data_IF_790013872138
#
_entry.id   IF_790013872138
#
_cell.length_a   1.000
_cell.length_b   1.000
_cell.length_c   1.000
_cell.angle_alpha   90.00
_cell.angle_beta   90.00
_cell.angle_gamma   90.00
#
_symmetry.space_group_name_H-M   'P 1'
#
loop_
_entity.id
_entity.type
_entity.pdbx_description
1 polymer ?
#
# COMPACT_ATOMS: atom_id res chain seq x y z
N UNK A 1 -59.39 -11.06 -4.77
CA UNK A 1 -57.81 -10.45 -4.10
C UNK A 1 -56.77 -9.56 -4.60
N UNK A 2 -56.95 -8.74 -4.66
CA UNK A 2 -55.99 -7.55 -5.71
C UNK A 2 -54.40 -8.13 -5.16
N UNK A 3 -54.09 -8.92 -6.05
CA UNK A 3 -52.34 -8.97 -5.83
C UNK A 3 -51.88 -7.15 -6.31
N UNK A 4 -51.00 -7.14 -4.98
CA UNK A 4 -50.64 -5.48 -4.85
C UNK A 4 -48.99 -6.02 -5.12
N UNK A 5 -48.56 -5.47 -6.13
CA UNK A 5 -47.07 -5.71 -7.08
C UNK A 5 -46.90 -4.23 -7.49
N UNK A 6 -45.13 -4.30 -7.62
CA UNK A 6 -45.06 -2.77 -7.63
C UNK A 6 -45.11 -2.64 -9.88
N UNK A 7 -45.35 -1.28 -9.44
CA UNK A 7 -45.87 -0.65 -11.08
C UNK A 7 -44.43 -0.33 -11.86
N UNK A 8 -44.39 -0.44 -13.08
CA UNK A 8 -43.11 -0.12 -13.78
C UNK A 8 -42.46 0.86 -13.14
N UNK A 9 -43.00 2.41 -13.12
CA UNK A 9 -42.53 3.45 -12.47
C UNK A 9 -42.08 3.64 -11.49
N UNK A 10 -42.70 3.17 -10.96
CA UNK A 10 -42.45 2.73 -9.34
C UNK A 10 -41.24 2.21 -9.30
N UNK A 11 -40.40 1.24 -9.54
CA UNK A 11 -39.47 0.25 -10.13
C UNK A 11 -38.21 1.53 -10.88
N UNK A 12 -38.71 2.10 -11.91
CA UNK A 12 -37.68 2.78 -12.42
C UNK A 12 -37.45 4.04 -11.65
N UNK A 13 -38.19 4.32 -10.40
CA UNK A 13 -37.69 5.78 -10.12
C UNK A 13 -36.51 5.32 -8.67
N UNK A 14 -37.30 4.36 -8.19
CA UNK A 14 -36.41 3.50 -7.16
C UNK A 14 -35.32 3.52 -7.58
N UNK A 15 -34.42 2.93 -8.68
CA UNK A 15 -33.72 2.66 -9.57
C UNK A 15 -32.76 3.78 -9.91
N UNK A 16 -33.67 5.11 -10.19
CA UNK A 16 -33.08 6.08 -10.39
C UNK A 16 -32.17 7.01 -9.01
N UNK A 17 -33.10 6.75 -7.86
CA UNK A 17 -32.87 7.06 -6.73
C UNK A 17 -31.36 6.26 -6.10
N UNK A 18 -31.45 4.92 -6.48
CA UNK A 18 -30.05 4.03 -6.18
C UNK A 18 -28.72 4.62 -6.89
N UNK A 19 -29.13 5.00 -8.15
CA UNK A 19 -28.28 5.60 -9.07
C UNK A 19 -27.28 7.14 -8.71
N UNK A 20 -28.58 7.73 -8.53
CA UNK A 20 -28.25 9.28 -8.02
C UNK A 20 -27.44 8.90 -6.46
N UNK A 21 -27.69 8.10 -5.70
CA UNK A 21 -27.12 8.21 -4.55
C UNK A 21 -25.83 7.04 -4.74
N UNK A 22 -25.63 6.24 -5.35
CA UNK A 22 -24.37 5.82 -5.92
C UNK A 22 -23.00 6.34 -6.70
N UNK A 23 -23.98 7.68 -7.65
CA UNK A 23 -22.93 8.35 -7.81
C UNK A 23 -22.21 9.77 -7.22
N UNK A 24 -22.43 9.42 -5.66
CA UNK A 24 -21.98 10.51 -4.65
C UNK A 24 -21.28 9.43 -4.20
N UNK A 25 -21.63 8.63 -3.57
CA UNK A 25 -20.90 7.59 -2.73
C UNK A 25 -19.77 6.98 -3.20
N UNK A 26 -19.84 6.48 -4.53
CA UNK A 26 -18.91 5.53 -5.26
C UNK A 26 -17.53 6.50 -5.06
N UNK A 27 -17.64 8.16 -6.14
CA UNK A 27 -16.13 8.41 -5.81
C UNK A 27 -15.41 8.42 -4.46
N UNK A 28 -16.47 9.00 -3.56
CA UNK A 28 -15.75 9.22 -2.50
C UNK A 28 -15.28 8.30 -1.49
N UNK A 29 -16.00 6.56 -1.92
CA UNK A 29 -15.32 5.70 -1.52
C UNK A 29 -14.00 5.37 -2.05
N UNK A 30 -13.78 5.57 -3.10
CA UNK A 30 -13.20 5.30 -4.05
C UNK A 30 -11.45 6.17 -3.73
N UNK A 31 -11.87 7.16 -3.31
CA UNK A 31 -10.75 8.07 -2.77
C UNK A 31 -9.93 7.81 -1.49
N UNK A 32 -11.15 7.65 -0.55
CA UNK A 32 -10.80 7.34 0.86
C UNK A 32 -9.94 5.66 0.64
N UNK A 33 -10.54 4.82 -0.11
CA UNK A 33 -9.65 3.60 -0.17
C UNK A 33 -8.22 3.63 -0.72
N UNK A 34 -8.00 5.17 -1.43
CA UNK A 34 -6.71 5.17 -2.05
C UNK A 34 -5.86 5.65 -0.91
N UNK A 35 -6.41 6.56 -0.43
CA UNK A 35 -5.85 7.22 0.87
C UNK A 35 -5.40 6.66 2.39
N UNK A 36 -5.93 5.53 2.51
CA UNK A 36 -5.99 4.45 3.58
C UNK A 36 -4.84 3.82 2.84
N UNK A 37 -4.82 2.97 1.46
CA UNK A 37 -3.53 2.27 0.97
C UNK A 37 -1.95 3.21 1.07
N UNK A 38 -2.29 4.88 1.01
CA UNK A 38 -1.25 5.27 0.62
C UNK A 38 -0.51 5.46 2.41
N UNK A 39 -1.42 5.50 3.38
CA UNK A 39 -1.45 5.70 4.54
C UNK A 39 -0.43 4.09 4.88
N UNK A 40 -0.79 2.74 4.33
CA UNK A 40 -0.42 1.88 4.60
C UNK A 40 1.04 1.72 3.65
N UNK A 41 1.30 2.36 2.55
CA UNK A 41 2.41 2.34 2.20
C UNK A 41 3.88 3.13 2.96
N UNK A 42 3.08 4.29 3.34
CA UNK A 42 3.80 5.11 4.33
C UNK A 42 4.46 4.53 5.29
N UNK A 43 3.45 3.70 6.42
CA UNK A 43 3.71 3.13 7.36
C UNK A 43 4.72 1.25 6.83
N UNK A 44 4.79 1.03 5.85
CA UNK A 44 5.65 -0.10 5.49
C UNK A 44 6.91 0.75 5.47
N UNK A 45 6.79 1.99 4.62
CA UNK A 45 8.20 2.35 4.22
C UNK A 45 9.01 2.52 5.08
N UNK A 46 8.27 3.17 6.57
CA UNK A 46 9.10 3.45 7.73
C UNK A 46 9.55 2.69 8.36
N UNK A 47 8.84 1.47 8.53
CA UNK A 47 8.98 0.23 9.17
C UNK A 47 10.02 -0.61 8.50
N UNK A 48 10.09 -0.46 6.97
CA UNK A 48 11.72 -0.79 6.69
C UNK A 48 12.59 -0.24 6.63
N UNK A 49 12.44 1.33 6.36
CA UNK A 49 13.27 2.36 6.81
C UNK A 49 14.39 2.24 8.11
N UNK A 50 13.28 2.01 9.16
CA UNK A 50 13.78 1.92 10.42
C UNK A 50 14.67 0.76 10.42
N UNK A 51 14.25 -0.16 9.92
CA UNK A 51 14.86 -1.82 10.35
C UNK A 51 16.45 -1.41 9.50
N UNK A 52 16.75 -1.00 7.96
CA UNK A 52 17.25 -0.28 7.75
C UNK A 52 18.27 0.23 8.78
N UNK A 53 18.06 0.85 8.95
CA UNK A 53 18.89 2.24 10.13
C UNK A 53 19.53 1.27 11.22
N UNK A 54 18.74 -0.15 11.90
CA UNK A 54 18.82 -0.57 13.06
C UNK A 54 19.71 -1.15 12.63
N UNK A 55 19.80 -1.96 11.75
CA UNK A 55 20.93 -3.10 10.99
C UNK A 55 21.95 -1.97 10.52
N UNK A 56 22.44 -0.73 10.19
CA UNK A 56 23.10 -0.65 9.88
C UNK A 56 23.88 0.07 11.54
N UNK A 57 23.16 0.47 12.47
CA UNK A 57 23.84 1.16 13.67
C UNK A 57 24.30 -0.22 14.23
N UNK A 58 23.86 -1.27 14.20
CA UNK A 58 23.92 -2.53 14.88
C UNK A 58 25.10 -3.72 14.37
N UNK A 59 25.22 -3.26 13.09
CA UNK A 59 26.42 -4.12 12.25
C UNK A 59 27.31 -3.17 10.99
N UNK A 60 26.80 -1.76 11.60
CA UNK A 60 28.01 -1.16 10.74
C UNK A 60 27.90 -0.92 9.00
N UNK A 61 26.76 -1.73 8.51
CA UNK A 61 26.80 -2.02 6.95
C UNK A 61 25.19 -2.01 6.97
N UNK A 62 24.83 -1.60 5.63
CA UNK A 62 23.27 -2.13 5.18
C UNK A 62 23.25 -3.39 4.83
N UNK A 63 22.30 -4.16 4.73
CA UNK A 63 21.87 -5.39 4.54
C UNK A 63 22.06 -5.59 2.57
N UNK A 64 22.40 -6.69 2.35
CA UNK A 64 22.42 -7.08 1.32
C UNK A 64 21.36 -7.33 0.84
N UNK A 65 20.17 -7.50 1.25
CA UNK A 65 18.59 -7.63 0.78
C UNK A 65 18.12 -7.41 2.21
N UNK A 66 16.31 -7.74 1.81
CA UNK A 66 15.63 -6.55 2.71
C UNK A 66 15.32 -8.46 3.63
N UNK A 67 15.60 -9.51 2.65
CA UNK A 67 15.24 -10.83 3.40
C UNK A 67 16.34 -11.12 4.82
N UNK A 68 17.46 -10.10 4.76
CA UNK A 68 18.14 -10.13 5.90
C UNK A 68 17.98 -9.70 6.85
N UNK A 69 17.07 -8.70 6.63
CA UNK A 69 16.54 -7.79 7.52
C UNK A 69 15.07 -8.98 8.54
N UNK A 70 14.72 -9.47 7.92
CA UNK A 70 14.22 -10.82 8.36
C UNK A 70 15.18 -11.83 9.33
N UNK A 71 16.18 -12.08 8.60
CA UNK A 71 16.91 -13.07 9.27
C UNK A 71 17.85 -12.51 10.47
N UNK A 72 18.02 -11.65 10.80
CA UNK A 72 17.94 -10.50 11.85
C UNK A 72 17.08 -10.34 12.83
N UNK A 73 16.76 -10.10 12.40
CA UNK A 73 15.23 -9.56 13.35
C UNK A 73 15.38 -8.46 13.20
N UNK A 74 15.66 -7.54 12.58
CA UNK A 74 14.81 -6.27 12.04
C UNK A 74 13.75 -6.31 12.15
N UNK A 75 13.36 -6.37 11.18
CA UNK A 75 11.60 -6.79 10.25
C UNK A 75 11.09 -7.92 10.93
N UNK A 76 10.17 -8.48 11.12
CA UNK A 76 9.47 -9.35 11.07
C UNK A 76 9.23 -10.53 9.66
N UNK A 77 8.26 -9.55 9.01
CA UNK A 77 8.02 -10.14 7.73
C UNK A 77 8.65 -8.80 6.73
N UNK A 78 8.70 -8.58 5.48
CA UNK A 78 8.34 -8.11 4.31
C UNK A 78 7.14 -7.22 3.99
N UNK A 79 6.64 -6.44 4.65
CA UNK A 79 5.67 -5.98 4.37
C UNK A 79 4.85 -5.94 2.76
N UNK A 80 3.69 -6.19 2.34
CA UNK A 80 3.40 -5.93 1.34
C UNK A 80 3.16 -4.46 0.61
N UNK A 81 3.70 -4.47 -0.54
CA UNK A 81 3.37 -2.63 -1.08
C UNK A 81 1.59 -3.04 -1.33
N UNK A 82 0.92 -2.34 -1.11
CA UNK A 82 -0.34 -2.18 -1.01
C UNK A 82 -1.05 -1.93 -2.50
N UNK A 83 -0.24 -0.98 -3.43
CA UNK A 83 -0.03 -0.87 -4.62
C UNK A 83 -0.30 -1.74 -5.72
N UNK A 84 1.16 -2.71 -5.68
CA UNK A 84 1.17 -3.19 -6.52
C UNK A 84 1.11 -5.01 -5.84
N UNK A 85 0.25 -5.20 -4.53
CA UNK A 85 -0.52 -6.51 -3.89
C UNK A 85 0.83 -7.59 -3.80
N UNK A 86 2.43 -6.77 -3.84
CA UNK A 86 3.67 -7.96 -3.59
C UNK A 86 4.69 -7.56 -2.59
N UNK A 87 5.05 -8.43 -2.06
CA UNK A 87 6.08 -8.15 -0.83
C UNK A 87 7.49 -8.19 -1.67
N UNK A 88 7.41 -8.70 -3.02
CA UNK A 88 8.62 -8.60 -3.69
C UNK A 88 8.62 -7.68 -4.54
N UNK A 89 8.13 -6.78 -5.10
CA UNK A 89 8.16 -6.00 -5.94
C UNK A 89 9.08 -4.37 -5.11
N UNK A 90 9.68 -4.14 -3.66
CA UNK A 90 9.95 -3.09 -3.51
C UNK A 90 11.37 -3.07 -3.98
N UNK A 91 11.61 -1.81 -4.48
CA UNK A 91 12.80 -1.47 -4.87
C UNK A 91 13.72 -0.80 -4.06
N UNK A 92 14.87 -1.40 -4.37
CA UNK A 92 16.47 -1.10 -3.41
C UNK A 92 16.71 0.10 -3.66
N UNK A 93 17.48 0.59 -3.15
CA UNK A 93 18.00 2.11 -3.56
C UNK A 93 19.71 1.70 -2.77
N UNK A 94 20.58 1.29 -3.78
CA UNK A 94 22.00 1.22 -2.75
C UNK A 94 22.37 2.17 -2.45
N UNK A 95 23.67 2.52 -1.65
CA UNK A 95 24.10 3.60 -0.83
C UNK A 95 24.90 4.13 -1.91
N UNK A 96 25.24 5.29 -1.73
CA UNK A 96 26.45 6.38 -2.30
C UNK A 96 27.73 5.69 -2.48
N UNK A 97 27.92 4.82 -1.35
CA UNK A 97 29.13 4.49 -1.07
C UNK A 97 29.31 3.04 -1.23
N UNK A 98 29.33 2.36 -2.18
CA UNK A 98 29.46 0.60 -1.87
C UNK A 98 29.65 -0.26 -0.58
N UNK A 99 31.21 0.66 -0.13
CA UNK A 99 31.42 -0.09 0.86
C UNK A 99 30.49 -0.29 2.01
N UNK A 100 29.22 0.25 2.08
CA UNK A 100 28.80 0.83 3.07
C UNK A 100 27.66 -0.51 3.11
N UNK A 101 27.18 -1.32 2.61
CA UNK A 101 26.65 -2.26 2.14
C UNK A 101 25.47 -2.23 1.00
N UNK A 102 24.64 -2.94 0.62
CA UNK A 102 23.27 -3.13 -0.24
C UNK A 102 22.32 -2.39 -0.60
N UNK A 103 22.20 -2.71 0.80
CA UNK A 103 20.31 -1.53 0.17
C UNK A 103 20.45 -0.29 1.56
N UNK A 104 20.21 0.66 1.50
CA UNK A 104 20.42 1.84 1.83
C UNK A 104 18.70 2.39 2.02
N UNK A 105 18.28 2.08 1.07
CA UNK A 105 16.60 2.70 1.23
C UNK A 105 15.82 2.10 0.43
N UNK A 106 14.57 2.05 0.23
CA UNK A 106 13.20 1.25 0.11
C UNK A 106 12.48 2.18 -0.78
N UNK A 107 11.67 1.71 -1.83
CA UNK A 107 10.80 2.66 -2.59
C UNK A 107 10.06 1.95 -2.70
N UNK A 108 8.39 2.15 -3.05
CA UNK A 108 7.63 1.48 -3.96
C UNK A 108 7.68 1.12 -5.08
N UNK A 109 7.25 -0.22 -5.63
CA UNK A 109 7.23 -0.64 -7.00
C UNK A 109 6.00 -0.02 -7.78
N UNK A 110 5.04 0.38 -7.44
CA UNK A 110 4.25 1.29 -7.96
C UNK A 110 5.12 2.98 -8.93
N UNK A 111 5.31 3.28 -10.06
CA UNK A 111 5.59 4.63 -10.21
C UNK A 111 4.89 5.43 -9.85
N UNK A 112 4.03 5.53 -9.56
CA UNK A 112 3.46 6.98 -9.01
C UNK A 112 3.48 7.19 -7.51
N UNK A 113 4.23 6.61 -6.90
CA UNK A 113 4.93 6.55 -5.43
C UNK A 113 6.24 6.28 -5.10
N UNK A 114 7.05 6.84 -6.41
CA UNK A 114 8.54 6.25 -5.95
C UNK A 114 9.61 7.37 -5.68
N UNK A 115 9.05 8.31 -4.86
CA UNK A 115 9.55 9.01 -4.21
C UNK A 115 9.22 8.92 -3.38
N UNK A 116 8.13 8.54 -2.47
CA UNK A 116 7.63 8.49 -1.11
C UNK A 116 8.88 7.59 -0.33
#
# INVERSE_FOLDING_TARGET
>A
MKSKGFTLVELMVVLTVIALLLSIVVPDYVGRVKRAEEAVLQENLMLMRDALDKHYADAGKYPASLEELVAKRKLRTIPKDPFTQSNTSWRAVPPSDPKKGGIFDVQSGDKGYERW
#
